data_IF_703792577007
#
_entry.id   IF_703792577007
#
_cell.length_a   1.000
_cell.length_b   1.000
_cell.length_c   1.000
_cell.angle_alpha   90.00
_cell.angle_beta   90.00
_cell.angle_gamma   90.00
#
_symmetry.space_group_name_H-M   'P 1'
#
loop_
_entity.id
_entity.type
_entity.pdbx_description
1 polymer ?
#
# COMPACT_ATOMS: atom_id res chain seq x y z
N UNK A 1 46.41 -8.85 -30.51
CA UNK A 1 45.71 -7.92 -30.30
C UNK A 1 44.33 -7.47 -31.06
N UNK A 2 44.91 -6.68 -32.49
CA UNK A 2 44.09 -6.10 -33.55
C UNK A 2 43.20 -7.38 -33.91
N UNK A 3 43.54 -8.69 -34.32
CA UNK A 3 42.63 -10.02 -35.26
C UNK A 3 41.41 -10.42 -34.55
N UNK A 4 42.10 -9.91 -32.79
CA UNK A 4 41.29 -10.79 -31.88
C UNK A 4 39.67 -9.93 -31.92
N UNK A 5 39.42 -8.61 -32.11
CA UNK A 5 38.84 -7.67 -32.25
C UNK A 5 38.33 -6.86 -33.36
N UNK A 6 38.50 -7.03 -34.11
CA UNK A 6 38.91 -6.81 -35.78
C UNK A 6 37.35 -6.46 -35.91
N UNK A 7 36.11 -7.57 -35.89
CA UNK A 7 34.64 -6.82 -35.77
C UNK A 7 34.22 -5.69 -34.47
N UNK A 8 34.52 -5.51 -33.61
CA UNK A 8 34.35 -5.02 -32.72
C UNK A 8 35.21 -2.46 -33.20
N UNK A 9 36.42 -3.44 -33.76
CA UNK A 9 37.38 -2.05 -34.79
C UNK A 9 36.43 -1.66 -35.73
N UNK A 10 36.12 -2.40 -36.42
CA UNK A 10 34.99 -1.89 -37.99
C UNK A 10 33.49 -1.56 -36.96
N UNK A 11 32.91 -2.00 -36.66
CA UNK A 11 31.80 -1.28 -35.45
C UNK A 11 31.63 0.18 -35.35
N UNK A 12 32.88 0.29 -34.37
CA UNK A 12 33.40 1.48 -33.73
C UNK A 12 33.83 2.56 -35.04
N UNK A 13 34.26 2.15 -36.09
CA UNK A 13 34.46 2.70 -37.59
C UNK A 13 32.86 3.26 -37.78
N UNK A 14 32.44 2.53 -37.83
CA UNK A 14 31.36 2.48 -38.52
C UNK A 14 30.48 3.78 -37.58
N UNK A 15 30.37 3.27 -36.71
CA UNK A 15 29.69 4.18 -35.56
C UNK A 15 30.46 5.77 -35.64
N UNK A 16 31.63 5.63 -35.87
CA UNK A 16 32.53 6.93 -35.56
C UNK A 16 31.89 7.87 -37.26
N UNK A 17 31.76 7.02 -38.24
CA UNK A 17 31.67 7.32 -39.30
C UNK A 17 30.02 8.17 -39.48
N UNK A 18 29.10 7.57 -38.65
CA UNK A 18 27.91 7.91 -38.82
C UNK A 18 27.52 8.91 -37.75
N UNK A 19 28.48 9.45 -36.90
CA UNK A 19 28.50 9.99 -35.94
C UNK A 19 29.04 11.52 -37.00
N UNK A 20 30.04 11.46 -37.57
CA UNK A 20 30.61 12.65 -38.21
C UNK A 20 29.63 13.02 -39.08
N UNK A 21 28.81 11.79 -39.69
CA UNK A 21 28.06 12.66 -40.72
C UNK A 21 26.77 13.35 -40.05
N UNK A 22 26.03 12.72 -39.02
CA UNK A 22 25.16 13.54 -38.10
C UNK A 22 25.89 15.03 -37.86
N UNK A 23 26.80 14.87 -37.18
CA UNK A 23 26.92 15.97 -36.63
C UNK A 23 27.59 17.22 -37.65
N UNK A 24 28.07 16.75 -39.11
CA UNK A 24 28.71 17.48 -39.96
C UNK A 24 29.78 18.04 -39.33
N UNK A 25 30.46 17.48 -38.68
CA UNK A 25 31.78 18.01 -38.56
C UNK A 25 33.04 17.06 -38.40
N UNK A 26 34.64 17.09 -38.64
CA UNK A 26 35.27 16.24 -38.50
C UNK A 26 35.37 15.49 -37.21
N UNK A 27 35.63 14.53 -37.14
CA UNK A 27 36.25 13.71 -35.90
C UNK A 27 36.67 14.07 -34.79
N UNK A 28 38.14 14.85 -35.52
CA UNK A 28 38.85 15.69 -34.42
C UNK A 28 38.28 16.81 -34.16
N UNK A 29 37.57 17.76 -34.35
CA UNK A 29 36.81 18.92 -34.23
C UNK A 29 36.14 18.58 -33.09
N UNK A 30 35.15 17.41 -33.12
CA UNK A 30 34.09 16.70 -32.64
C UNK A 30 34.70 16.71 -31.34
N UNK A 31 35.61 15.89 -31.27
CA UNK A 31 36.57 15.34 -30.24
C UNK A 31 36.96 17.07 -29.09
N UNK A 32 37.41 17.64 -30.17
CA UNK A 32 38.17 18.75 -29.06
C UNK A 32 36.53 19.52 -28.15
N UNK A 33 35.26 19.80 -29.13
CA UNK A 33 33.94 19.99 -28.47
C UNK A 33 33.68 19.77 -27.56
N UNK A 34 33.58 17.51 -27.24
CA UNK A 34 33.42 17.38 -26.54
C UNK A 34 33.99 17.07 -25.21
N UNK A 35 35.47 17.36 -25.50
CA UNK A 35 36.70 17.73 -24.51
C UNK A 35 36.53 18.78 -23.76
N UNK A 36 36.00 19.79 -24.32
CA UNK A 36 35.76 21.11 -24.05
C UNK A 36 34.57 21.43 -22.89
N UNK A 37 33.64 20.91 -23.24
CA UNK A 37 32.27 20.52 -23.16
C UNK A 37 32.13 19.71 -21.71
N UNK A 38 32.56 18.65 -21.18
CA UNK A 38 33.71 17.75 -20.20
C UNK A 38 34.39 18.48 -19.13
N UNK A 39 35.15 19.27 -19.63
CA UNK A 39 35.71 20.06 -18.73
C UNK A 39 34.93 21.14 -18.14
N UNK A 40 33.84 21.74 -18.79
CA UNK A 40 32.98 22.69 -18.16
C UNK A 40 32.34 22.23 -17.24
N UNK A 41 31.56 21.29 -17.41
CA UNK A 41 30.43 20.20 -16.85
C UNK A 41 31.59 20.00 -15.82
N UNK A 42 32.78 19.37 -15.90
CA UNK A 42 33.34 18.69 -14.46
C UNK A 42 34.14 20.39 -13.87
N UNK A 43 34.44 21.33 -13.78
CA UNK A 43 34.68 22.92 -13.42
C UNK A 43 33.03 23.11 -12.47
N UNK A 44 32.27 23.07 -13.62
CA UNK A 44 30.70 23.60 -13.21
C UNK A 44 30.46 22.28 -11.80
N UNK A 45 30.24 21.44 -11.83
CA UNK A 45 30.05 20.47 -10.76
C UNK A 45 31.16 20.40 -9.72
N UNK A 46 32.40 20.57 -10.16
CA UNK A 46 33.22 21.16 -8.60
C UNK A 46 32.70 22.60 -7.82
N UNK A 47 32.53 23.44 -8.69
CA UNK A 47 32.14 24.53 -8.18
C UNK A 47 30.76 24.54 -7.19
N UNK A 48 29.64 23.85 -7.99
CA UNK A 48 28.54 23.23 -7.27
C UNK A 48 28.32 22.66 -5.79
N UNK A 49 29.03 21.45 -5.83
CA UNK A 49 30.25 20.84 -4.99
C UNK A 49 30.32 21.89 -3.79
N UNK A 50 31.66 22.39 -3.99
CA UNK A 50 31.76 23.15 -2.79
C UNK A 50 30.82 24.76 -2.75
N UNK A 51 29.96 24.97 -3.30
CA UNK A 51 28.81 25.91 -2.73
C UNK A 51 27.91 24.96 -1.57
N UNK A 52 27.65 23.49 -2.27
CA UNK A 52 26.63 23.37 -1.15
C UNK A 52 27.55 22.62 -0.23
N UNK A 53 28.35 22.53 0.24
CA UNK A 53 29.63 21.94 1.06
C UNK A 53 29.81 22.94 2.34
N UNK A 54 29.75 24.21 1.86
CA UNK A 54 29.94 25.66 2.29
C UNK A 54 28.68 26.05 3.59
N UNK A 55 27.29 25.65 2.94
CA UNK A 55 25.99 25.74 3.68
C UNK A 55 25.73 24.77 4.19
N UNK A 56 26.24 23.53 4.46
CA UNK A 56 25.64 22.54 5.33
C UNK A 56 25.08 22.87 6.42
N UNK A 57 25.74 23.41 7.45
CA UNK A 57 25.75 23.97 7.99
C UNK A 57 23.86 25.10 8.59
N UNK A 58 23.99 25.51 7.29
CA UNK A 58 22.38 26.15 6.86
C UNK A 58 21.29 25.06 7.32
N UNK A 59 21.49 24.06 6.53
CA UNK A 59 20.22 22.80 6.58
C UNK A 59 20.39 22.23 8.24
N UNK A 60 21.96 21.93 8.39
CA UNK A 60 21.33 21.42 9.95
C UNK A 60 20.48 22.77 10.52
N UNK A 61 20.26 24.07 11.02
CA UNK A 61 19.63 24.75 11.58
C UNK A 61 18.38 24.54 11.31
N UNK A 62 18.04 24.26 10.27
CA UNK A 62 16.47 23.97 9.77
C UNK A 62 15.91 22.63 10.04
N UNK A 63 16.82 21.65 9.99
CA UNK A 63 16.13 20.14 10.71
C UNK A 63 16.19 19.95 11.92
N UNK A 64 17.03 21.34 12.39
CA UNK A 64 16.81 21.06 14.01
C UNK A 64 15.87 21.61 14.48
N UNK A 65 15.24 22.45 14.03
CA UNK A 65 14.03 23.12 14.23
C UNK A 65 12.76 22.14 13.88
N UNK A 66 12.65 21.00 13.14
CA UNK A 66 11.85 20.45 12.52
C UNK A 66 11.83 19.04 13.38
N UNK A 67 12.95 18.76 13.67
CA UNK A 67 13.15 17.84 14.44
C UNK A 67 12.33 17.78 15.86
N UNK A 68 12.39 18.93 16.56
CA UNK A 68 11.91 19.29 18.04
C UNK A 68 10.45 18.40 17.46
N UNK A 69 9.82 18.75 17.04
CA UNK A 69 8.26 18.69 16.64
C UNK A 69 7.46 16.97 16.80
N UNK A 70 8.66 15.96 17.38
CA UNK A 70 7.87 14.74 17.10
C UNK A 70 7.64 13.58 16.04
N UNK A 71 7.78 14.23 15.28
CA UNK A 71 7.53 14.03 13.68
C UNK A 71 7.35 12.60 13.32
N UNK A 72 8.16 11.65 13.91
CA UNK A 72 8.24 10.29 13.80
C UNK A 72 9.48 10.27 11.91
N UNK A 73 10.44 11.05 11.85
CA UNK A 73 11.43 10.98 11.24
C UNK A 73 12.37 11.41 11.73
N UNK A 74 13.33 10.01 10.90
CA UNK A 74 15.15 10.89 11.92
C UNK A 74 15.47 12.43 11.60
N UNK A 75 16.38 12.52 12.67
CA UNK A 75 16.63 13.59 12.49
C UNK A 75 18.05 13.52 10.99
N UNK A 76 18.90 12.75 11.09
CA UNK A 76 19.70 12.69 9.46
C UNK A 76 18.72 12.66 8.45
N UNK A 77 17.63 12.10 8.56
CA UNK A 77 16.68 11.97 6.91
C UNK A 77 16.17 14.04 6.89
N UNK A 78 15.76 13.98 8.08
CA UNK A 78 15.63 15.84 7.75
C UNK A 78 16.68 16.22 7.16
N UNK A 79 17.94 16.30 7.60
CA UNK A 79 19.21 17.08 7.38
C UNK A 79 19.53 16.36 5.74
N UNK A 80 19.07 14.82 5.52
CA UNK A 80 19.20 14.56 3.69
C UNK A 80 18.27 15.28 3.07
N UNK A 81 17.15 15.12 3.59
CA UNK A 81 15.98 16.19 2.54
C UNK A 81 16.22 17.24 2.43
N UNK A 82 16.59 18.32 3.29
CA UNK A 82 16.62 19.86 3.83
C UNK A 82 18.39 19.75 2.61
N UNK A 83 19.20 18.71 2.60
CA UNK A 83 20.60 18.91 1.27
C UNK A 83 19.62 18.84 -0.03
N UNK A 84 19.06 18.12 0.03
CA UNK A 84 18.39 18.02 -1.52
C UNK A 84 17.77 19.22 -1.89
N UNK A 85 17.07 19.97 -0.85
CA UNK A 85 16.28 21.20 -1.16
C UNK A 85 17.77 22.04 -1.38
N UNK A 86 18.67 22.21 -0.43
CA UNK A 86 20.17 22.77 -0.87
C UNK A 86 20.47 22.95 -2.46
N UNK A 87 20.28 21.47 -2.86
CA UNK A 87 21.75 21.17 -4.06
C UNK A 87 20.28 21.93 -5.25
N UNK A 88 19.09 22.06 -4.90
CA UNK A 88 18.01 22.50 -6.10
C UNK A 88 18.05 24.29 -6.10
N UNK A 89 18.39 24.52 -4.56
CA UNK A 89 18.87 25.82 -4.51
C UNK A 89 20.01 26.34 -5.21
N UNK A 90 21.06 25.48 -5.05
CA UNK A 90 22.38 25.76 -6.16
C UNK A 90 22.01 25.83 -7.54
N UNK A 91 21.29 24.93 -8.06
CA UNK A 91 21.12 24.67 -9.35
C UNK A 91 20.06 25.86 -9.61
N UNK A 92 19.75 26.59 -9.35
CA UNK A 92 18.53 27.44 -9.53
C UNK A 92 19.11 29.16 -8.77
N UNK A 93 20.20 29.05 -8.13
CA UNK A 93 20.63 30.37 -8.04
C UNK A 93 21.14 31.60 -8.74
N UNK A 94 20.40 32.79 -8.75
CA UNK A 94 21.54 33.60 -9.76
C UNK A 94 21.56 34.70 -9.16
N UNK A 95 23.37 34.77 -8.85
CA UNK A 95 23.77 35.69 -7.93
C UNK A 95 23.52 37.28 -8.86
N UNK A 96 22.98 37.39 -9.86
CA UNK A 96 23.04 38.81 -10.91
C UNK A 96 21.91 39.57 -10.09
N UNK A 97 20.83 38.39 -9.53
CA UNK A 97 20.17 39.62 -8.85
C UNK A 97 19.96 40.21 -7.67
N UNK A 98 21.55 39.94 -7.18
CA UNK A 98 21.75 40.84 -5.75
C UNK A 98 21.50 40.36 -4.53
N UNK A 99 20.67 39.46 -4.44
CA UNK A 99 20.03 38.39 -3.10
C UNK A 99 20.87 37.56 -2.49
N UNK A 100 21.59 37.52 -1.29
CA UNK A 100 22.31 36.60 -0.20
C UNK A 100 21.53 35.31 -0.86
N UNK A 101 22.80 34.19 -1.36
CA UNK A 101 22.60 32.51 -0.95
C UNK A 101 21.36 32.20 0.09
N UNK A 102 21.79 32.68 1.05
CA UNK A 102 21.10 32.16 2.42
C UNK A 102 19.78 32.42 2.50
N UNK A 103 18.97 33.65 1.48
CA UNK A 103 17.66 33.71 1.80
C UNK A 103 16.58 32.95 0.68
N UNK A 104 17.85 32.81 -0.63
CA UNK A 104 17.07 32.37 -1.49
C UNK A 104 16.85 29.97 -1.28
N UNK A 105 18.07 30.02 -0.47
CA UNK A 105 18.36 28.84 -0.16
C UNK A 105 17.26 28.14 1.09
N UNK A 106 17.51 29.22 1.63
CA UNK A 106 16.22 28.72 2.90
C UNK A 106 15.34 28.32 2.55
N UNK A 107 14.31 29.11 1.63
CA UNK A 107 12.82 28.78 1.10
C UNK A 107 12.84 27.26 0.63
N UNK A 108 13.98 26.76 0.07
CA UNK A 108 14.19 25.62 -1.08
C UNK A 108 13.88 24.23 0.30
N UNK A 109 15.13 24.77 1.27
CA UNK A 109 15.26 23.52 2.38
C UNK A 109 13.99 23.12 3.31
N UNK A 110 13.56 24.54 3.59
CA UNK A 110 12.38 24.44 3.94
C UNK A 110 11.07 23.54 3.32
N UNK A 111 11.11 23.93 2.43
CA UNK A 111 10.20 23.15 1.51
C UNK A 111 10.74 21.78 1.07
N UNK A 112 11.99 21.15 0.92
CA UNK A 112 12.22 20.01 0.99
C UNK A 112 12.10 19.11 2.04
N UNK A 113 12.29 19.80 3.76
CA UNK A 113 12.09 19.28 4.33
C UNK A 113 10.53 18.85 4.72
N UNK A 114 9.64 20.32 4.54
CA UNK A 114 8.11 19.95 4.88
C UNK A 114 7.45 18.85 3.88
N UNK A 115 7.77 18.92 2.50
CA UNK A 115 7.47 18.06 1.78
C UNK A 115 7.74 16.42 2.71
N UNK A 116 9.46 16.62 2.69
CA UNK A 116 9.54 15.05 3.02
C UNK A 116 8.93 14.29 4.29
N UNK A 117 8.06 15.39 5.45
CA UNK A 117 7.44 15.04 6.91
C UNK A 117 6.29 15.34 6.53
N UNK A 118 5.62 15.57 4.96
CA UNK A 118 4.27 15.37 5.15
C UNK A 118 3.72 13.92 4.13
N UNK A 119 5.25 13.84 3.50
CA UNK A 119 4.93 12.39 2.47
C UNK A 119 5.65 11.17 3.13
N UNK A 120 6.20 11.37 4.49
CA UNK A 120 7.04 9.79 5.06
C UNK A 120 7.00 9.96 6.45
N UNK A 121 6.15 11.01 7.16
CA UNK A 121 6.31 11.58 8.58
C UNK A 121 5.02 10.19 9.16
N UNK A 122 4.40 9.74 8.19
CA UNK A 122 3.20 8.43 8.75
C UNK A 122 3.30 7.39 8.30
N UNK A 123 2.95 6.36 9.13
CA UNK A 123 2.62 5.11 8.63
C UNK A 123 1.78 4.59 7.58
N UNK A 124 0.53 5.59 7.45
CA UNK A 124 -0.20 5.59 6.76
C UNK A 124 0.27 6.79 5.93
N UNK A 125 0.45 7.03 4.78
CA UNK A 125 1.04 8.63 4.11
C UNK A 125 -0.81 8.80 3.67
N UNK A 126 -0.60 10.24 4.22
CA UNK A 126 -1.51 11.40 3.93
C UNK A 126 -1.02 12.06 2.74
N UNK A 127 -2.31 12.65 1.92
CA UNK A 127 -1.65 13.54 0.68
C UNK A 127 -2.05 14.72 1.38
N UNK A 128 -0.71 15.84 0.63
CA UNK A 128 -0.44 16.99 1.58
C UNK A 128 -1.41 17.98 1.37
N UNK A 129 -2.57 17.97 0.23
CA UNK A 129 -3.75 18.87 0.74
C UNK A 129 -4.70 18.25 1.48
N UNK A 130 -4.42 16.92 2.39
CA UNK A 130 -5.17 16.67 3.57
C UNK A 130 -4.84 16.96 4.75
N UNK A 131 -3.81 17.24 4.60
CA UNK A 131 -2.52 17.66 5.73
C UNK A 131 -2.62 19.25 5.90
N UNK A 132 -2.57 20.02 4.96
CA UNK A 132 -3.06 21.33 4.84
C UNK A 132 -4.04 22.06 5.20
N UNK A 133 -5.04 20.71 5.54
CA UNK A 133 -6.55 20.75 5.49
C UNK A 133 -6.56 20.43 7.24
N UNK A 134 -5.75 19.56 7.76
CA UNK A 134 -5.35 19.33 9.34
C UNK A 134 -4.97 20.45 10.02
N UNK A 135 -3.98 21.29 9.32
CA UNK A 135 -3.33 22.00 10.18
C UNK A 135 -4.25 23.31 9.80
N UNK A 136 -5.14 23.50 8.93
CA UNK A 136 -5.66 25.09 9.35
C UNK A 136 -6.94 24.40 9.93
N UNK A 137 -7.44 23.36 9.90
CA UNK A 137 -8.32 22.79 11.42
C UNK A 137 -7.27 23.17 12.91
N UNK A 138 -6.30 22.60 12.94
CA UNK A 138 -5.63 22.28 14.46
C UNK A 138 -5.05 24.03 14.76
N UNK A 139 -4.90 24.78 13.54
CA UNK A 139 -4.60 26.38 14.31
C UNK A 139 -6.07 27.00 14.59
N UNK A 140 -7.04 26.73 13.33
CA UNK A 140 -8.65 27.16 14.15
C UNK A 140 -9.03 26.70 15.59
N UNK A 141 -8.81 25.93 15.70
CA UNK A 141 -9.43 24.66 16.91
C UNK A 141 -8.51 25.53 18.28
N UNK A 142 -6.93 25.59 18.23
CA UNK A 142 -5.98 26.58 18.81
C UNK A 142 -6.38 27.96 19.31
N UNK A 143 -6.79 28.62 18.16
CA UNK A 143 -7.29 30.13 18.21
C UNK A 143 -8.76 29.96 18.81
N UNK A 144 -9.37 29.34 18.50
CA UNK A 144 -11.13 29.22 19.30
C UNK A 144 -10.78 28.72 20.68
N UNK A 145 -9.94 28.14 21.26
CA UNK A 145 -9.82 27.67 22.81
C UNK A 145 -9.32 28.46 23.18
N UNK A 146 -7.86 29.12 23.12
CA UNK A 146 -7.32 30.54 23.37
C UNK A 146 -8.77 31.52 23.79
N UNK A 147 -9.73 31.52 22.97
CA UNK A 147 -10.47 32.80 22.51
C UNK A 147 -11.74 32.31 23.53
N UNK A 148 -12.05 31.25 23.53
CA UNK A 148 -13.76 30.82 24.32
C UNK A 148 -13.69 29.70 25.61
N UNK A 149 -12.13 29.16 25.61
CA UNK A 149 -11.68 28.22 26.13
C UNK A 149 -12.33 26.58 26.12
N UNK A 150 -13.16 26.67 25.31
CA UNK A 150 -13.78 25.26 24.98
C UNK A 150 -13.39 24.63 23.28
N UNK A 151 -13.56 23.32 23.30
CA UNK A 151 -12.93 22.96 21.97
C UNK A 151 -14.77 23.21 20.87
N UNK A 152 -14.21 23.83 19.70
CA UNK A 152 -15.09 24.33 18.42
C UNK A 152 -15.47 22.90 18.36
N UNK A 153 -16.95 22.73 17.82
CA UNK A 153 -17.88 21.88 17.21
C UNK A 153 -17.50 22.05 15.36
N UNK A 154 -17.56 20.79 14.87
CA UNK A 154 -17.90 20.90 13.52
C UNK A 154 -18.36 22.03 12.45
N UNK A 155 -19.36 22.44 12.92
CA UNK A 155 -19.78 23.37 12.57
C UNK A 155 -19.11 24.76 12.48
N UNK A 156 -18.74 25.27 13.68
CA UNK A 156 -17.85 26.51 14.15
C UNK A 156 -16.63 26.77 13.63
N UNK A 157 -16.07 25.10 13.10
CA UNK A 157 -14.42 25.55 12.44
C UNK A 157 -15.08 25.54 10.94
N UNK A 158 -16.02 25.02 10.54
CA UNK A 158 -16.64 24.97 9.06
C UNK A 158 -16.77 26.92 8.48
N UNK A 159 -17.16 27.55 9.70
CA UNK A 159 -17.43 28.98 9.73
C UNK A 159 -16.65 29.56 9.51
N UNK A 160 -15.24 29.77 10.25
CA UNK A 160 -14.06 29.75 10.57
C UNK A 160 -13.31 29.09 9.23
N UNK A 161 -13.09 28.73 8.63
CA UNK A 161 -11.92 28.06 7.90
C UNK A 161 -12.60 27.58 6.13
N UNK A 162 -14.44 28.34 6.73
CA UNK A 162 -14.89 28.15 4.96
C UNK A 162 -14.24 27.15 4.33
N UNK A 163 -14.30 25.70 5.26
CA UNK A 163 -14.58 24.34 4.75
C UNK A 163 -16.25 23.58 5.03
N UNK A 164 -16.37 22.39 3.78
CA UNK A 164 -17.96 21.57 4.51
C UNK A 164 -17.25 21.18 5.72
N UNK A 165 -18.66 20.79 6.35
CA UNK A 165 -18.51 19.78 7.71
C UNK A 165 -17.79 18.53 7.20
N UNK A 166 -18.43 17.79 6.20
CA UNK A 166 -18.07 16.31 5.55
C UNK A 166 -16.42 16.25 5.38
N UNK A 167 -15.75 17.47 4.98
CA UNK A 167 -14.67 17.50 4.95
C UNK A 167 -13.47 17.90 6.06
N UNK A 168 -13.79 18.43 6.87
CA UNK A 168 -13.55 18.23 8.65
C UNK A 168 -13.63 17.16 9.55
N UNK A 169 -14.62 16.90 9.25
CA UNK A 169 -15.16 15.19 9.91
C UNK A 169 -13.97 13.98 9.21
N UNK A 170 -13.60 14.28 7.69
CA UNK A 170 -13.39 13.42 7.24
C UNK A 170 -10.97 13.33 7.57
N UNK A 171 -10.95 14.69 7.57
CA UNK A 171 -9.90 14.96 8.20
C UNK A 171 -9.60 14.54 9.58
N UNK A 172 -10.63 14.93 10.60
CA UNK A 172 -10.61 14.64 11.88
C UNK A 172 -9.88 13.12 11.83
N UNK A 173 -10.87 12.42 10.96
CA UNK A 173 -10.83 10.47 11.23
C UNK A 173 -9.37 10.85 10.70
N UNK A 174 -8.88 11.23 9.85
CA UNK A 174 -7.61 10.92 9.08
C UNK A 174 -6.57 11.51 9.79
N UNK A 175 -7.10 12.30 10.34
CA UNK A 175 -5.51 12.80 11.68
C UNK A 175 -4.98 11.64 12.61
N UNK A 176 -6.16 10.48 13.20
CA UNK A 176 -5.79 9.25 13.94
C UNK A 176 -4.51 8.92 13.79
N UNK A 177 -4.01 8.47 14.76
CA UNK A 177 -2.16 7.79 14.61
C UNK A 177 -2.74 6.70 14.82
N UNK A 178 -1.74 5.65 14.20
CA UNK A 178 -2.26 4.50 14.75
C UNK A 178 -1.66 4.21 15.96
N UNK A 179 -2.00 3.00 16.71
CA UNK A 179 -1.49 2.44 17.62
C UNK A 179 -0.50 1.32 17.82
N UNK A 180 0.70 1.05 18.05
CA UNK A 180 1.24 -0.02 17.68
C UNK A 180 0.95 -1.32 18.74
N UNK A 181 0.88 -2.56 17.99
CA UNK A 181 0.10 -3.68 18.79
C UNK A 181 0.83 -4.71 19.40
N UNK A 182 2.00 -4.25 19.77
CA UNK A 182 2.74 -4.31 20.73
C UNK A 182 2.59 -3.70 22.14
N UNK A 183 1.89 -2.46 21.88
CA UNK A 183 1.95 -1.25 23.06
C UNK A 183 1.18 -2.39 24.86
N UNK A 184 1.57 -2.57 25.18
CA UNK A 184 1.34 -2.97 26.80
C UNK A 184 -0.28 -2.23 27.25
N UNK A 185 -0.88 -3.37 27.10
CA UNK A 185 -2.52 -3.23 27.90
C UNK A 185 -2.72 -3.73 29.44
N UNK A 186 -2.91 -2.04 30.26
CA UNK A 186 -3.01 -2.23 31.49
C UNK A 186 -1.51 -1.62 32.13
N UNK A 187 -1.39 -1.96 33.31
CA UNK A 187 -0.40 -1.88 34.81
C UNK A 187 0.45 -3.19 34.42
N UNK A 188 0.28 -4.22 34.63
CA UNK A 188 1.34 -5.18 34.46
C UNK A 188 1.30 -5.78 32.87
N UNK A 189 3.04 -5.35 32.72
CA UNK A 189 4.05 -5.81 31.21
C UNK A 189 3.32 -7.28 30.85
N UNK A 190 2.92 -7.92 31.14
CA UNK A 190 3.00 -9.05 30.12
C UNK A 190 1.87 -9.33 29.49
N UNK A 191 1.06 -8.37 29.05
CA UNK A 191 0.15 -8.49 28.25
C UNK A 191 -0.11 -7.40 26.67
N UNK A 192 0.04 -8.02 25.30
CA UNK A 192 0.25 -6.76 24.31
C UNK A 192 -1.27 -7.11 23.58
N UNK A 193 -1.44 -5.65 22.92
CA UNK A 193 -2.82 -5.32 22.37
C UNK A 193 -2.87 -6.61 21.42
N UNK A 194 -1.82 -7.30 20.92
CA UNK A 194 -2.46 -8.07 19.76
C UNK A 194 -2.99 -9.61 20.68
N UNK A 195 -2.39 -9.23 21.60
CA UNK A 195 -3.25 -10.81 22.68
C UNK A 195 -4.62 -10.82 22.64
N UNK A 196 -5.42 -9.53 22.56
CA UNK A 196 -6.80 -9.12 23.09
C UNK A 196 -7.62 -8.95 21.88
N UNK A 197 -6.79 -8.77 20.44
CA UNK A 197 -7.52 -8.69 19.31
C UNK A 197 -8.02 -10.30 19.06
N UNK A 198 -9.41 -10.30 18.88
CA UNK A 198 -9.93 -11.55 18.35
C UNK A 198 -9.66 -12.30 16.69
N UNK A 199 -9.34 -13.27 16.06
CA UNK A 199 -9.95 -13.93 14.91
C UNK A 199 -10.96 -13.86 14.44
N UNK A 200 -11.56 -13.04 14.04
CA UNK A 200 -12.37 -13.75 13.38
C UNK A 200 -13.15 -14.18 12.03
N UNK A 201 -11.86 -14.81 11.89
CA UNK A 201 -11.74 -15.79 10.60
C UNK A 201 -11.70 -16.89 11.51
N UNK A 202 -11.24 -17.36 12.69
CA UNK A 202 -11.37 -18.77 13.40
C UNK A 202 -12.80 -19.46 13.29
N UNK A 203 -12.91 -20.59 12.10
CA UNK A 203 -14.29 -20.96 12.82
C UNK A 203 -14.32 -21.24 14.10
N UNK A 204 -15.73 -20.81 14.65
CA UNK A 204 -16.27 -21.51 15.73
C UNK A 204 -16.15 -22.71 16.10
N UNK A 205 -15.70 -23.27 17.27
CA UNK A 205 -15.53 -24.67 17.11
C UNK A 205 -16.74 -25.27 17.27
N UNK A 206 -17.68 -24.74 18.14
CA UNK A 206 -19.44 -25.48 18.57
C UNK A 206 -19.79 -25.63 16.35
N UNK A 207 -19.44 -24.29 15.91
CA UNK A 207 -19.76 -25.20 14.63
C UNK A 207 -19.69 -25.77 13.97
N UNK A 208 -18.04 -25.92 13.84
CA UNK A 208 -17.63 -26.83 13.01
C UNK A 208 -17.66 -28.27 14.10
N UNK A 209 -18.22 -28.57 15.13
CA UNK A 209 -18.60 -29.61 16.00
C UNK A 209 -19.73 -29.92 15.07
N UNK A 210 -20.78 -29.28 15.05
CA UNK A 210 -21.77 -29.53 14.59
C UNK A 210 -22.12 -29.51 12.86
N UNK A 211 -21.23 -28.72 12.35
CA UNK A 211 -20.89 -29.22 10.93
C UNK A 211 -20.80 -31.30 11.09
N UNK A 212 -19.13 -31.35 11.80
CA UNK A 212 -18.72 -32.67 11.76
C UNK A 212 -20.00 -33.95 12.18
N UNK A 213 -21.09 -33.67 13.11
CA UNK A 213 -22.06 -34.41 13.42
C UNK A 213 -22.90 -34.62 12.44
N UNK A 214 -23.23 -33.22 11.57
CA UNK A 214 -24.72 -33.39 10.35
C UNK A 214 -23.75 -34.05 9.33
N UNK A 215 -22.67 -34.10 9.11
CA UNK A 215 -21.63 -35.04 8.26
C UNK A 215 -22.00 -36.39 8.32
N UNK A 216 -21.49 -36.84 9.74
CA UNK A 216 -21.71 -38.24 10.08
C UNK A 216 -23.19 -38.93 9.77
N UNK A 217 -23.75 -38.28 10.72
CA UNK A 217 -25.44 -38.56 10.49
C UNK A 217 -25.54 -38.53 8.89
N UNK A 218 -25.65 -37.48 7.70
CA UNK A 218 -26.00 -37.79 6.66
C UNK A 218 -25.22 -38.51 6.18
N UNK A 219 -23.69 -39.35 6.63
CA UNK A 219 -23.27 -40.40 5.81
C UNK A 219 -23.65 -41.58 6.25
N UNK A 220 -24.38 -41.90 7.27
CA UNK A 220 -25.49 -42.71 8.48
C UNK A 220 -26.64 -43.14 7.11
N UNK A 221 -27.19 -41.74 7.16
CA UNK A 221 -28.78 -41.95 6.48
C UNK A 221 -28.52 -42.16 5.46
N UNK A 222 -27.15 -41.78 4.12
CA UNK A 222 -27.06 -42.31 2.95
C UNK A 222 -26.86 -43.94 3.07
N UNK A 223 -26.11 -44.32 3.63
CA UNK A 223 -25.81 -45.29 3.69
C UNK A 223 -27.16 -46.83 4.04
N UNK A 224 -28.18 -46.09 4.58
CA UNK A 224 -29.31 -46.90 4.52
C UNK A 224 -30.26 -47.32 3.16
N UNK A 225 -29.37 -45.65 2.12
CA UNK A 225 -30.63 -46.50 0.71
C UNK A 225 -29.57 -47.37 0.02
N UNK A 226 -30.25 -47.54 -1.34
CA UNK A 226 -29.53 -49.16 -2.22
C UNK A 226 -28.26 -48.38 -2.93
N UNK A 227 -27.29 -48.90 -3.20
CA UNK A 227 -25.86 -48.79 -3.36
C UNK A 227 -26.12 -47.77 -4.81
N UNK A 228 -26.94 -47.81 -5.35
CA UNK A 228 -27.43 -47.17 -6.64
C UNK A 228 -27.09 -45.41 -6.41
N UNK A 229 -27.97 -45.61 -5.82
CA UNK A 229 -29.30 -44.13 -4.82
C UNK A 229 -27.82 -43.62 -4.49
N UNK A 230 -27.44 -43.90 -3.51
CA UNK A 230 -26.45 -43.63 -2.41
C UNK A 230 -25.03 -42.83 -3.36
N UNK A 231 -24.47 -43.73 -4.55
CA UNK A 231 -23.26 -42.98 -5.65
C UNK A 231 -23.85 -41.76 -5.75
N UNK A 232 -24.91 -41.89 -6.70
CA UNK A 232 -26.08 -41.06 -7.29
C UNK A 232 -25.75 -39.54 -6.49
N UNK A 233 -25.97 -39.79 -5.42
CA UNK A 233 -26.46 -38.60 -4.70
C UNK A 233 -25.03 -37.93 -4.11
N UNK A 234 -24.01 -39.33 -3.70
CA UNK A 234 -23.02 -38.54 -3.31
C UNK A 234 -22.60 -37.42 -4.30
N UNK A 235 -22.32 -38.39 -5.39
CA UNK A 235 -21.48 -37.41 -6.52
C UNK A 235 -22.24 -36.21 -6.91
N UNK A 236 -23.75 -36.38 -6.63
CA UNK A 236 -24.50 -34.98 -7.05
C UNK A 236 -24.41 -33.81 -6.20
N UNK A 237 -24.36 -34.46 -4.93
CA UNK A 237 -23.90 -33.01 -4.33
C UNK A 237 -22.52 -33.05 -3.47
N UNK A 238 -21.55 -33.21 -4.40
CA UNK A 238 -19.89 -33.21 -4.20
C UNK A 238 -19.83 -34.16 -2.83
N UNK A 239 -20.42 -34.68 -1.97
CA UNK A 239 -19.99 -35.33 -0.83
C UNK A 239 -18.97 -36.08 -0.70
N UNK A 240 -18.44 -36.62 -1.90
CA UNK A 240 -16.78 -37.34 -2.09
C UNK A 240 -15.83 -37.01 -2.56
N UNK A 241 -16.18 -35.72 -3.38
CA UNK A 241 -15.47 -35.35 -4.03
C UNK A 241 -15.02 -33.20 -3.83
N UNK A 242 -16.04 -32.73 -2.98
CA UNK A 242 -16.37 -31.17 -2.52
C UNK A 242 -16.54 -30.74 -3.71
N UNK A 243 -17.02 -31.63 -4.92
CA UNK A 243 -17.45 -30.60 -5.84
C UNK A 243 -18.80 -31.65 -6.85
N UNK A 244 -19.83 -30.61 -6.77
CA UNK A 244 -20.95 -30.78 -7.56
C UNK A 244 -21.13 -31.55 -9.02
N UNK A 245 -21.35 -32.47 -8.87
CA UNK A 245 -21.40 -33.17 -10.74
C UNK A 245 -22.89 -32.85 -10.71
N UNK A 246 -23.07 -32.47 -12.44
CA UNK A 246 -24.36 -32.75 -13.62
C UNK A 246 -25.12 -33.82 -13.43
N UNK A 247 -25.99 -33.97 -13.79
CA UNK A 247 -26.94 -34.98 -14.28
C UNK A 247 -26.11 -36.02 -15.38
N UNK A 248 -25.37 -35.20 -16.04
CA UNK A 248 -24.45 -36.00 -17.66
C UNK A 248 -23.87 -36.47 -16.99
N UNK A 249 -23.20 -36.19 -16.47
CA UNK A 249 -21.66 -36.47 -15.47
C UNK A 249 -21.85 -37.54 -14.39
N UNK A 250 -22.88 -37.62 -13.56
CA UNK A 250 -23.01 -38.80 -12.70
C UNK A 250 -23.64 -39.87 -13.87
N UNK A 251 -23.95 -39.44 -15.01
CA UNK A 251 -24.67 -40.51 -15.98
C UNK A 251 -23.87 -41.14 -16.57
N UNK A 252 -22.43 -40.30 -17.20
CA UNK A 252 -20.97 -41.10 -18.07
C UNK A 252 -20.45 -41.80 -16.86
N UNK A 253 -20.46 -41.33 -15.66
CA UNK A 253 -19.54 -42.72 -14.43
C UNK A 253 -20.38 -43.52 -13.88
N UNK A 254 -22.09 -44.14 -14.40
CA UNK A 254 -22.50 -44.88 -13.81
C UNK A 254 -23.16 -45.70 -15.25
N UNK A 255 -22.62 -45.24 -16.49
CA UNK A 255 -23.08 -45.82 -17.84
C UNK A 255 -24.53 -45.99 -17.83
N UNK A 256 -25.24 -45.01 -17.75
CA UNK A 256 -26.34 -44.60 -17.62
C UNK A 256 -27.07 -43.51 -18.54
N UNK A 257 -28.10 -43.56 -18.55
CA UNK A 257 -28.68 -41.66 -19.26
C UNK A 257 -29.17 -40.63 -18.35
N UNK A 258 -29.17 -39.75 -18.24
CA UNK A 258 -29.55 -38.41 -17.36
C UNK A 258 -30.60 -38.55 -17.13
N UNK A 259 -31.79 -38.96 -17.88
CA UNK A 259 -32.65 -38.77 -17.46
C UNK A 259 -33.07 -40.02 -16.39
N UNK A 260 -32.35 -41.25 -16.26
CA UNK A 260 -32.20 -42.53 -15.32
C UNK A 260 -31.78 -42.03 -14.65
N UNK A 261 -30.45 -40.93 -14.53
CA UNK A 261 -29.80 -40.88 -13.09
C UNK A 261 -31.01 -39.46 -12.44
N UNK A 262 -32.02 -38.96 -12.92
CA UNK A 262 -32.76 -38.19 -12.58
C UNK A 262 -34.28 -39.01 -11.57
N UNK A 263 -34.47 -40.05 -12.15
CA UNK A 263 -35.56 -40.66 -11.89
C UNK A 263 -34.73 -41.60 -10.83
N UNK A 264 -33.28 -42.21 -10.87
CA UNK A 264 -32.98 -42.37 -9.24
C UNK A 264 -33.04 -41.39 -8.65
N UNK A 265 -32.02 -40.15 -8.48
CA UNK A 265 -32.60 -39.01 -7.59
C UNK A 265 -33.40 -39.04 -7.09
N UNK A 266 -34.82 -38.47 -7.73
CA UNK A 266 -35.73 -38.39 -7.19
C UNK A 266 -36.77 -39.24 -6.42
N UNK A 267 -36.03 -40.56 -6.89
CA UNK A 267 -36.78 -41.95 -5.89
C UNK A 267 -35.96 -41.77 -4.58
N UNK A 268 -34.38 -41.67 -4.55
CA UNK A 268 -34.04 -41.72 -3.42
C UNK A 268 -34.34 -40.20 -2.75
N UNK A 269 -34.63 -39.25 -2.94
CA UNK A 269 -34.85 -37.99 -2.56
C UNK A 269 -36.03 -38.26 -1.72
N UNK A 270 -36.91 -39.13 -2.07
CA UNK A 270 -38.26 -39.08 -1.66
C UNK A 270 -38.35 -40.37 -0.30
N UNK A 271 -37.25 -41.29 -0.59
CA UNK A 271 -37.08 -41.99 0.37
C UNK A 271 -36.28 -41.26 1.49
N UNK A 272 -35.75 -40.41 0.65
CA UNK A 272 -34.66 -39.56 2.10
C UNK A 272 -35.96 -38.51 3.26
N UNK A 273 -37.00 -38.35 2.12
CA UNK A 273 -38.13 -37.50 2.86
C UNK A 273 -39.36 -38.22 3.81
N UNK A 274 -39.09 -39.78 3.97
CA UNK A 274 -39.75 -40.57 5.14
C UNK A 274 -39.84 -39.78 6.25
N UNK A 275 -40.76 -39.94 7.36
CA UNK A 275 -40.69 -39.52 8.27
C UNK A 275 -39.42 -40.01 9.42
N UNK A 276 -39.30 -40.92 9.35
CA UNK A 276 -38.00 -41.42 10.63
C UNK A 276 -36.75 -41.19 9.97
N UNK A 277 -36.16 -40.85 8.82
CA UNK A 277 -35.06 -39.94 8.50
C UNK A 277 -34.89 -38.99 8.41
N UNK A 278 -35.92 -38.02 7.83
CA UNK A 278 -36.56 -36.40 8.18
C UNK A 278 -35.93 -36.10 9.83
N UNK A 279 -36.22 -36.85 10.51
CA UNK A 279 -36.53 -36.47 12.21
C UNK A 279 -35.01 -35.85 12.53
N UNK A 280 -34.54 -36.89 11.90
CA UNK A 280 -32.66 -37.24 12.34
C UNK A 280 -32.08 -35.86 11.58
N UNK A 281 -32.44 -35.40 11.00
CA UNK A 281 -31.42 -34.31 10.16
C UNK A 281 -32.42 -33.00 10.48
N UNK A 282 -33.99 -32.97 11.19
CA UNK A 282 -34.59 -31.34 11.70
C UNK A 282 -33.98 -30.75 12.56
N UNK A 283 -33.14 -31.27 13.32
CA UNK A 283 -32.72 -30.81 14.56
C UNK A 283 -31.54 -30.11 14.17
N UNK A 284 -31.13 -29.99 12.84
CA UNK A 284 -30.00 -29.31 12.45
C UNK A 284 -30.27 -28.05 11.49
N UNK A 285 -31.49 -27.87 11.34
CA UNK A 285 -32.35 -26.70 10.28
C UNK A 285 -33.15 -26.41 11.41
N UNK A 286 -33.03 -26.26 12.88
CA UNK A 286 -34.13 -25.39 13.69
C UNK A 286 -33.23 -24.07 14.57
N UNK A 287 -32.12 -24.09 13.66
CA UNK A 287 -31.14 -23.56 14.60
C UNK A 287 -30.55 -22.26 13.15
#
# INVERSE_FOLDING_TARGET
FAKKHEKDILKIQEDITAIARETGQPTAEYKKVVELVRRGQTEAARAKREMIEANLRLVIKFAKKSSNRGLGLDFSDLVQDGNIGLMKAVDKFDYRLGNKFSTYATNWIQQGISRSIADQARTIRIPVHMIDNIHKIQRATRQFMHKYGRQPTAEELSKIIYLPVDKIHKAMKVNLKPISLEAPVGSEDDSSRIEIIADETAKNPFVSAAQKNLRKIVTQILSELDPKEETVLRQRFGMSTNKTSTLEEVGEYIGVTRERIRQIEQKALNKLKHPTRARKLRSFLED
#
